data_IF_120861877215
#
_entry.id   IF_120861877215
#
_cell.length_a   1.000
_cell.length_b   1.000
_cell.length_c   1.000
_cell.angle_alpha   90.00
_cell.angle_beta   90.00
_cell.angle_gamma   90.00
#
_symmetry.space_group_name_H-M   'P 1'
#
loop_
_entity.id
_entity.type
_entity.pdbx_description
1 polymer ?
#
# COMPACT_ATOMS: atom_id res chain seq x y z
N UNK A 1 -19.49 5.04 -2.46
CA UNK A 1 -18.53 5.59 -2.99
C UNK A 1 -17.37 4.86 -3.81
N UNK A 2 -16.44 4.28 -2.49
CA UNK A 2 -15.73 3.34 -2.78
C UNK A 2 -15.66 2.08 -3.57
N UNK A 3 -16.83 1.50 -2.52
CA UNK A 3 -17.40 0.19 -3.57
C UNK A 3 -17.79 0.35 -4.72
N UNK A 4 -18.82 1.20 -4.88
CA UNK A 4 -19.44 1.59 -6.37
C UNK A 4 -18.01 2.04 -7.55
N UNK A 5 -17.02 2.50 -6.67
CA UNK A 5 -16.30 2.73 -8.23
C UNK A 5 -15.51 1.42 -7.84
N UNK A 6 -15.41 0.27 -7.29
CA UNK A 6 -14.53 -1.23 -7.56
C UNK A 6 -15.98 -1.77 -8.67
N UNK A 7 -16.77 -1.89 -7.56
CA UNK A 7 -18.05 -2.39 -8.63
C UNK A 7 -17.88 -2.10 -10.45
N UNK A 8 -18.17 -0.19 -10.56
CA UNK A 8 -17.66 0.21 -12.19
C UNK A 8 -16.86 -0.37 -12.42
N UNK A 9 -15.52 0.13 -11.63
CA UNK A 9 -14.08 -0.81 -13.04
C UNK A 9 -14.25 -2.39 -12.80
N UNK A 10 -15.12 -2.79 -12.50
CA UNK A 10 -15.22 -4.93 -12.43
C UNK A 10 -16.25 -4.73 -13.54
N UNK A 11 -17.07 -3.97 -13.55
CA UNK A 11 -18.39 -3.99 -14.70
C UNK A 11 -17.87 -3.42 -16.05
N UNK A 12 -16.92 -2.66 -15.98
CA UNK A 12 -16.08 -1.63 -17.10
C UNK A 12 -14.64 -2.80 -17.53
N UNK A 13 -14.82 -3.87 -17.22
CA UNK A 13 -13.60 -4.75 -17.31
C UNK A 13 -11.90 -4.33 -17.20
N UNK A 14 -12.07 -3.07 -16.42
CA UNK A 14 -10.73 -2.33 -16.32
C UNK A 14 -9.95 -2.97 -15.39
N UNK A 15 -10.13 -4.00 -14.44
CA UNK A 15 -9.22 -4.71 -13.43
C UNK A 15 -8.11 -5.73 -14.20
N UNK A 16 -8.11 -6.06 -15.20
CA UNK A 16 -7.29 -6.49 -16.30
C UNK A 16 -6.24 -6.57 -15.66
N UNK A 17 -4.93 -7.25 -16.09
CA UNK A 17 -3.28 -7.00 -15.94
C UNK A 17 -3.50 -6.28 -16.83
N UNK A 18 -2.34 -5.27 -16.49
CA UNK A 18 -1.97 -3.70 -17.82
C UNK A 18 -3.20 -3.26 -18.57
N UNK A 19 -4.22 -3.16 -17.97
CA UNK A 19 -5.33 -2.25 -17.85
C UNK A 19 -4.88 -0.58 -17.37
N UNK A 20 -5.13 0.52 -17.91
CA UNK A 20 -5.48 1.70 -17.82
C UNK A 20 -6.41 2.44 -17.35
N UNK A 21 -6.58 3.02 -16.44
CA UNK A 21 -7.72 3.59 -15.72
C UNK A 21 -7.36 5.15 -15.81
N UNK A 22 -7.61 5.84 -16.44
CA UNK A 22 -7.71 7.40 -16.60
C UNK A 22 -8.33 8.31 -14.98
N UNK A 23 -7.09 8.94 -14.53
CA UNK A 23 -7.63 9.55 -13.50
C UNK A 23 -8.93 10.54 -13.58
N UNK A 24 -9.15 10.80 -14.30
CA UNK A 24 -10.11 11.64 -14.49
C UNK A 24 -11.95 10.95 -14.30
N UNK A 25 -11.32 9.56 -15.04
CA UNK A 25 -12.55 8.16 -14.53
C UNK A 25 -12.71 8.67 -12.83
N UNK A 26 -12.00 8.38 -12.21
CA UNK A 26 -11.58 8.02 -10.81
C UNK A 26 -12.04 9.27 -10.07
N UNK A 27 -11.68 10.47 -10.39
CA UNK A 27 -12.21 12.32 -10.05
C UNK A 27 -13.28 11.96 -10.02
N UNK A 28 -13.88 11.86 -11.23
CA UNK A 28 -15.73 12.01 -11.99
C UNK A 28 -16.21 10.79 -11.02
N UNK A 29 -16.07 9.80 -10.68
CA UNK A 29 -16.56 8.92 -9.83
C UNK A 29 -16.73 8.89 -8.70
N UNK A 30 -15.56 9.68 -7.63
CA UNK A 30 -15.88 10.41 -6.65
C UNK A 30 -16.14 11.59 -6.51
N UNK A 31 -16.85 12.33 -7.41
CA UNK A 31 -17.31 13.14 -7.15
C UNK A 31 -16.70 14.70 -7.31
N UNK A 32 -14.82 14.60 -7.60
CA UNK A 32 -13.84 15.28 -6.81
C UNK A 32 -13.90 16.13 -8.26
N UNK A 33 -14.41 17.22 -8.16
CA UNK A 33 -14.04 18.41 -9.30
C UNK A 33 -12.81 19.48 -8.85
N UNK A 34 -11.25 18.86 -9.64
CA UNK A 34 -10.43 19.89 -9.62
C UNK A 34 -10.37 21.02 -10.38
N UNK A 35 -9.94 21.73 -8.92
CA UNK A 35 -10.07 23.19 -9.95
C UNK A 35 -9.08 23.67 -10.63
N UNK A 36 -9.12 24.81 -11.61
CA UNK A 36 -8.43 25.25 -12.32
C UNK A 36 -7.14 25.78 -11.85
N UNK A 37 -7.52 26.58 -10.64
CA UNK A 37 -6.30 27.72 -9.69
C UNK A 37 -7.22 26.87 -8.31
N UNK A 38 -6.26 26.92 -7.72
CA UNK A 38 -6.29 26.48 -5.72
C UNK A 38 -4.98 26.78 -5.17
N UNK A 39 -5.37 26.59 -3.91
CA UNK A 39 -4.53 26.57 -3.15
C UNK A 39 -3.85 25.48 -3.14
N UNK A 40 -2.28 25.16 -2.71
CA UNK A 40 -1.70 23.88 -2.27
C UNK A 40 -2.15 23.01 -1.44
N UNK A 41 -3.10 23.32 -1.01
CA UNK A 41 -3.95 22.45 0.61
C UNK A 41 -5.23 22.31 -0.44
N UNK A 42 -5.74 22.65 -1.41
CA UNK A 42 -6.90 22.27 -1.84
C UNK A 42 -6.69 21.22 -2.84
N UNK A 43 -5.83 21.38 -3.73
CA UNK A 43 -4.99 20.00 -4.42
C UNK A 43 -4.61 18.73 -3.24
N UNK A 44 -3.76 19.17 -2.00
CA UNK A 44 -3.64 18.00 -1.56
C UNK A 44 -4.92 17.28 -0.89
N UNK A 45 -5.50 18.17 -0.60
CA UNK A 45 -7.10 17.42 0.02
C UNK A 45 -7.71 16.90 -1.27
N UNK A 46 -8.32 17.09 -2.10
CA UNK A 46 -8.45 16.61 -3.26
C UNK A 46 -7.58 15.16 -3.26
N UNK A 47 -6.00 15.16 -3.62
CA UNK A 47 -5.32 14.17 -3.67
C UNK A 47 -5.44 13.11 -3.03
N UNK A 48 -5.75 13.80 -1.26
CA UNK A 48 -6.00 12.61 -0.52
C UNK A 48 -7.58 11.89 -0.30
N UNK A 49 -8.75 12.29 -1.01
CA UNK A 49 -9.57 11.82 -1.10
C UNK A 49 -9.39 10.74 -2.14
N UNK A 50 -8.87 11.04 -3.24
CA UNK A 50 -8.62 9.89 -4.55
C UNK A 50 -7.62 9.12 -3.74
N UNK A 51 -6.99 9.10 -3.28
CA UNK A 51 -5.88 8.23 -2.68
C UNK A 51 -6.55 6.70 -1.59
N UNK A 52 -7.39 7.54 -1.04
CA UNK A 52 -8.55 6.76 -0.01
C UNK A 52 -9.21 5.88 -1.08
N UNK A 53 -9.99 6.82 -2.07
CA UNK A 53 -10.95 5.73 -2.70
C UNK A 53 -10.25 4.62 -3.55
N UNK A 54 -8.52 4.92 -4.61
CA UNK A 54 -8.27 4.06 -4.65
C UNK A 54 -7.56 3.21 -3.95
N UNK A 55 -6.61 3.34 -3.03
CA UNK A 55 -6.71 2.52 -1.54
C UNK A 55 -7.39 1.38 -1.56
N UNK A 56 -9.04 1.68 -1.18
CA UNK A 56 -9.90 0.35 -0.91
C UNK A 56 -9.93 -0.23 -2.32
N UNK A 57 -10.09 0.41 -3.62
CA UNK A 57 -9.88 -0.63 -5.08
C UNK A 57 -8.26 -1.12 -4.48
N UNK A 58 -7.44 -1.09 -4.30
CA UNK A 58 -6.45 -1.75 -4.37
C UNK A 58 -6.10 -2.82 -3.37
N UNK A 59 -6.57 -2.64 -2.12
CA UNK A 59 -6.88 -3.48 -1.00
C UNK A 59 -7.62 -5.00 -1.38
N UNK A 60 -8.51 -4.81 -1.81
CA UNK A 60 -9.82 -5.59 -2.90
C UNK A 60 -9.15 -6.55 -3.95
N UNK A 61 -8.45 -5.85 -4.69
CA UNK A 61 -7.90 -6.48 -5.73
C UNK A 61 -6.45 -7.41 -5.67
N UNK A 62 -6.10 -7.05 -4.44
CA UNK A 62 -4.66 -7.72 -3.50
C UNK A 62 -4.98 -8.84 -3.52
N UNK A 63 -6.46 -9.16 -3.08
CA UNK A 63 -6.70 -11.03 -2.96
C UNK A 63 -6.74 -11.35 -4.22
N UNK A 64 -6.83 -10.67 -5.34
CA UNK A 64 -7.15 -11.25 -6.66
C UNK A 64 -5.48 -11.96 -7.47
N UNK A 65 -4.35 -11.01 -6.64
CA UNK A 65 -3.22 -10.94 -7.05
C UNK A 65 -2.39 -9.46 -7.58
N UNK A 66 -3.59 -8.50 -7.74
CA UNK A 66 -3.53 -7.42 -8.93
C UNK A 66 -2.77 -6.37 -7.75
N UNK A 67 -2.25 -5.07 -8.33
CA UNK A 67 -1.89 -4.40 -8.13
C UNK A 67 -2.02 -2.76 -8.51
N UNK A 68 -2.56 -2.20 -8.41
CA UNK A 68 -3.19 -0.71 -8.85
C UNK A 68 -2.34 0.14 -8.52
N UNK A 69 -1.21 0.57 -9.59
CA UNK A 69 -0.76 2.00 -9.45
C UNK A 69 -0.55 3.02 -10.08
N UNK A 70 -0.41 4.13 -9.31
CA UNK A 70 -0.79 5.62 -9.86
C UNK A 70 0.52 5.71 -11.08
N UNK A 71 0.74 6.34 -12.19
CA UNK A 71 1.76 6.25 -13.36
C UNK A 71 1.40 8.08 -13.71
N UNK A 72 1.78 9.00 -13.40
CA UNK A 72 1.70 10.52 -13.80
C UNK A 72 -0.31 10.44 -13.41
N UNK A 73 -0.86 10.54 -14.39
CA UNK A 73 -2.15 11.21 -14.56
C UNK A 73 -2.98 9.92 -15.17
N UNK A 74 -2.85 8.84 -15.01
CA UNK A 74 -3.18 7.56 -14.98
C UNK A 74 -3.12 6.66 -13.56
N UNK A 75 -4.00 6.00 -13.70
CA UNK A 75 -3.78 4.29 -12.93
C UNK A 75 -3.56 3.41 -14.01
N UNK A 76 -2.70 2.45 -13.52
CA UNK A 76 -2.52 0.96 -13.95
C UNK A 76 -2.41 0.04 -13.28
N UNK A 77 -3.15 -0.99 -13.70
CA UNK A 77 -3.26 -2.42 -13.20
C UNK A 77 -1.49 -2.97 -13.49
N UNK A 78 -1.03 -3.23 -12.78
CA UNK A 78 0.39 -3.96 -12.76
C UNK A 78 0.59 -4.97 -13.82
N UNK A 79 1.42 -5.83 -14.30
CA UNK A 79 1.50 -7.41 -15.03
C UNK A 79 2.19 -7.64 -13.66
N UNK A 80 1.83 -9.15 -14.20
CA UNK A 80 2.71 -9.99 -12.86
C UNK A 80 3.87 -9.79 -12.90
N UNK A 81 4.26 -9.81 -13.53
CA UNK A 81 6.24 -9.44 -14.00
C UNK A 81 6.39 -8.15 -12.45
N UNK A 82 5.56 -7.37 -12.92
CA UNK A 82 5.91 -5.85 -12.25
C UNK A 82 5.20 -6.08 -10.49
N UNK A 83 4.35 -6.86 -10.10
CA UNK A 83 4.01 -7.06 -9.00
C UNK A 83 5.10 -7.55 -8.21
N UNK A 84 6.04 -7.93 -8.42
CA UNK A 84 7.38 -8.85 -8.31
C UNK A 84 8.21 -7.76 -7.35
N UNK A 85 8.27 -6.72 -8.36
CA UNK A 85 8.91 -5.77 -7.45
C UNK A 85 8.21 -4.82 -6.22
N UNK A 86 6.71 -5.08 -6.19
CA UNK A 86 5.74 -4.84 -4.97
C UNK A 86 5.74 -5.30 -4.14
N UNK A 87 6.08 -6.92 -4.24
CA UNK A 87 6.45 -7.93 -2.97
C UNK A 87 7.85 -7.68 -2.45
N UNK A 88 8.59 -7.23 -3.29
CA UNK A 88 9.73 -7.05 -2.75
C UNK A 88 9.70 -5.38 -1.92
N UNK A 89 9.34 -4.39 -2.59
CA UNK A 89 9.05 -3.17 -1.58
C UNK A 89 8.64 -3.84 0.02
N UNK A 90 7.38 -4.37 -0.23
CA UNK A 90 6.48 -4.74 1.17
C UNK A 90 7.41 -5.77 2.11
N UNK A 91 8.72 -6.75 1.56
CA UNK A 91 9.55 -6.72 2.48
C UNK A 91 10.46 -6.06 2.53
N UNK A 92 10.57 -5.08 1.83
CA UNK A 92 11.39 -4.03 2.69
C UNK A 92 11.47 -3.17 3.42
N UNK A 93 9.92 -2.39 3.75
CA UNK A 93 8.90 -2.11 4.60
C UNK A 93 9.43 -2.84 5.54
N UNK A 94 8.43 -3.85 5.67
CA UNK A 94 8.34 -4.87 7.17
C UNK A 94 9.93 -5.14 7.45
N UNK A 95 10.96 -5.11 6.91
CA UNK A 95 12.32 -5.39 7.36
C UNK A 95 12.62 -3.74 8.10
N UNK A 96 12.30 -3.01 7.71
CA UNK A 96 12.25 -1.17 8.67
C UNK A 96 11.46 -1.42 9.91
N UNK A 97 10.25 -1.56 9.56
CA UNK A 97 9.09 -1.29 10.55
C UNK A 97 9.77 -2.23 11.65
N UNK A 98 10.52 -3.20 11.59
CA UNK A 98 10.56 -4.52 12.43
C UNK A 98 12.20 -4.06 13.04
N UNK A 99 13.24 -3.31 12.20
CA UNK A 99 14.00 -2.67 12.65
C UNK A 99 13.47 -1.33 13.75
N UNK A 100 12.45 -0.40 13.50
CA UNK A 100 12.14 0.46 14.29
C UNK A 100 11.21 -0.28 15.54
N UNK A 101 10.62 -1.26 15.39
CA UNK A 101 9.92 -2.01 16.44
C UNK A 101 11.45 -2.39 17.52
N UNK A 102 12.15 -3.08 17.09
CA UNK A 102 13.37 -3.49 17.80
C UNK A 102 13.85 -2.10 18.72
N UNK A 103 14.40 -0.91 18.17
CA UNK A 103 14.78 -0.20 18.96
C UNK A 103 13.70 0.32 19.40
N UNK A 104 12.25 0.63 19.50
CA UNK A 104 11.57 1.37 20.30
C UNK A 104 11.19 0.16 21.51
N UNK A 105 11.43 -0.76 21.75
CA UNK A 105 11.35 -2.15 22.05
C UNK A 105 12.64 -2.01 23.05
N UNK A 106 13.63 -1.67 22.92
CA UNK A 106 14.73 -1.22 23.37
C UNK A 106 15.26 -0.02 24.31
N UNK A 107 13.75 0.67 23.98
CA UNK A 107 14.01 2.14 24.40
C UNK A 107 12.94 2.69 25.74
N UNK A 108 11.78 1.59 25.18
CA UNK A 108 10.88 1.76 26.39
C UNK A 108 11.18 1.34 28.08
N UNK A 109 10.54 1.90 28.72
CA UNK A 109 11.09 1.59 29.94
C UNK A 109 9.99 0.25 30.42
N UNK A 110 11.20 -0.72 31.47
CA UNK A 110 10.57 -1.91 31.70
C UNK A 110 9.26 -1.69 32.49
N UNK A 111 9.67 -0.75 33.44
CA UNK A 111 8.19 -0.36 34.52
C UNK A 111 7.12 -0.05 34.07
N UNK A 112 6.87 0.32 32.94
CA UNK A 112 5.70 0.64 31.73
C UNK A 112 4.74 -0.69 31.29
N UNK A 113 6.01 -2.08 31.49
CA UNK A 113 5.38 -2.86 30.22
C UNK A 113 4.81 -4.28 31.62
N UNK A 114 3.77 -4.48 32.14
CA UNK A 114 3.53 -5.51 33.09
C UNK A 114 3.71 -6.96 32.90
N UNK A 115 4.77 -7.48 31.73
CA UNK A 115 4.99 -8.66 31.44
C UNK A 115 5.77 -8.87 30.29
N UNK A 116 6.17 -10.10 30.66
CA UNK A 116 7.96 -10.16 30.69
C UNK A 116 8.33 -10.29 28.78
N UNK A 117 8.49 -8.78 28.52
CA UNK A 117 9.22 -8.30 26.99
C UNK A 117 10.00 -9.23 26.57
N UNK A 118 10.64 -10.34 27.36
CA UNK A 118 11.16 -11.56 26.27
C UNK A 118 10.38 -12.38 25.21
N UNK A 119 9.04 -12.60 25.25
CA UNK A 119 8.37 -13.28 24.31
C UNK A 119 8.11 -12.12 22.79
N UNK A 120 7.63 -10.93 23.38
CA UNK A 120 8.28 -9.87 22.08
C UNK A 120 9.18 -9.93 21.54
N UNK A 121 10.21 -9.65 22.48
CA UNK A 121 11.84 -9.93 21.33
C UNK A 121 12.04 -11.20 20.46
N UNK A 122 11.68 -12.19 21.02
CA UNK A 122 11.93 -13.65 20.66
C UNK A 122 10.73 -13.39 19.46
N UNK A 123 10.01 -13.18 19.56
CA UNK A 123 9.26 -12.87 18.02
C UNK A 123 9.66 -12.08 16.48
N UNK A 124 9.81 -10.96 17.51
CA UNK A 124 10.51 -9.60 16.72
C UNK A 124 12.06 -10.12 15.61
N UNK A 125 12.86 -10.91 16.66
CA UNK A 125 14.20 -11.38 15.85
C UNK A 125 13.61 -12.59 14.82
N UNK A 126 12.92 -13.71 15.24
CA UNK A 126 12.44 -14.87 14.62
C UNK A 126 11.92 -13.89 13.32
N UNK A 127 10.95 -13.33 13.22
CA UNK A 127 10.71 -12.26 11.89
C UNK A 127 11.32 -11.52 11.18
N UNK A 128 12.36 -11.43 11.44
CA UNK A 128 13.72 -10.63 11.17
C UNK A 128 14.37 -11.71 10.61
N UNK A 129 15.21 -12.77 11.03
CA UNK A 129 15.53 -13.66 10.49
C UNK A 129 14.42 -14.24 9.21
N UNK A 130 13.32 -14.60 9.05
CA UNK A 130 12.82 -15.15 7.86
C UNK A 130 12.60 -14.12 7.08
N UNK A 131 12.61 -12.58 7.26
CA UNK A 131 12.69 -11.56 6.32
C UNK A 131 14.16 -11.33 5.63
N UNK A 132 14.96 -11.51 6.15
CA UNK A 132 16.43 -11.86 5.76
C UNK A 132 16.83 -13.10 4.81
N UNK A 133 16.31 -13.94 5.00
CA UNK A 133 15.75 -15.38 4.43
C UNK A 133 15.34 -15.31 2.81
N UNK A 134 14.06 -14.28 3.21
CA UNK A 134 13.61 -14.08 2.38
C UNK A 134 14.26 -13.11 1.09
N UNK A 135 14.97 -11.99 1.60
CA UNK A 135 15.54 -10.99 0.71
C UNK A 135 16.59 -11.76 0.09
N UNK A 136 17.19 -13.13 0.61
CA UNK A 136 18.34 -13.36 0.49
C UNK A 136 18.58 -14.69 -0.84
N UNK A 137 16.83 -14.88 -0.98
CA UNK A 137 16.46 -15.75 -2.03
C UNK A 137 16.55 -14.67 -3.49
N UNK A 138 16.03 -13.89 -3.21
CA UNK A 138 16.75 -12.84 -4.02
C UNK A 138 17.66 -12.19 -5.05
N UNK A 139 18.15 -12.66 -4.39
CA UNK A 139 20.12 -12.13 -4.65
C UNK A 139 21.00 -13.53 -5.28
N UNK A 140 19.42 -14.31 -5.40
CA UNK A 140 20.72 -15.98 -5.98
C UNK A 140 19.41 -15.50 -7.42
#
# INVERSE_FOLDING_TARGET
MSKDLLQHLRDEKLLGYGSVIPAALIQNFLGLSVPDIGTKADFDRLALQELSGIGYVRDHILNEGKYIAQVRDHYRILLPSENIAKVYGYMREASQKNARAQKLLASTPIKAVASPNDSLRARLLMQKDDLTKAQRKRNK
#
